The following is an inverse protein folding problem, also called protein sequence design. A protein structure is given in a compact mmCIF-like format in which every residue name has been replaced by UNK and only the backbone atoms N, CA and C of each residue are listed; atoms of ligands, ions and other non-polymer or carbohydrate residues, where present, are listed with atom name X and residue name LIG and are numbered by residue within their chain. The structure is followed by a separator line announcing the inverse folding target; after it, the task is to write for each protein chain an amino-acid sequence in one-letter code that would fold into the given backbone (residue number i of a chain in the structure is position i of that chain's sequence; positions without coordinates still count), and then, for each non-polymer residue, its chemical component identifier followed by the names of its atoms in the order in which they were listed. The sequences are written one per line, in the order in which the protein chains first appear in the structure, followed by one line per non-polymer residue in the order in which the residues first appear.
data_IF_818899113565
#
_entry.id   IF_818899113565
#
_cell.length_a   1.000
_cell.length_b   1.000
_cell.length_c   1.000
_cell.angle_alpha   90.00
_cell.angle_beta   90.00
_cell.angle_gamma   90.00
#
_symmetry.space_group_name_H-M   'P 1'
#
loop_
_entity.id
_entity.type
_entity.pdbx_description
1 polymer ?
#
# COMPACT_ATOMS: atom_id res chain seq x y z
N UNK A 1 14.73 -9.89 11.13
CA UNK A 1 14.06 -9.68 10.39
C UNK A 1 13.07 -8.45 10.42
N UNK A 2 12.60 -7.76 9.42
CA UNK A 2 12.32 -6.50 9.21
C UNK A 2 10.75 -6.93 9.14
N UNK A 3 9.96 -6.29 9.67
CA UNK A 3 8.30 -7.08 10.02
C UNK A 3 7.87 -6.30 8.28
N UNK A 4 7.99 -5.66 7.51
CA UNK A 4 7.52 -4.98 6.36
C UNK A 4 8.49 -5.79 5.30
N UNK A 5 9.04 -6.51 5.52
CA UNK A 5 9.70 -7.41 4.04
C UNK A 5 10.67 -6.06 2.77
N UNK A 6 11.31 -5.49 3.56
CA UNK A 6 12.12 -3.91 2.70
C UNK A 6 13.02 -5.38 1.55
N UNK A 7 12.36 -4.91 0.25
CA UNK A 7 13.69 -5.32 -1.18
C UNK A 7 14.15 -3.65 -1.53
N UNK A 8 15.54 -3.69 -1.58
CA UNK A 8 16.07 -2.38 -2.35
C UNK A 8 16.93 -2.58 -3.97
N UNK A 9 16.70 -1.74 -4.28
CA UNK A 9 17.58 -1.54 -5.69
C UNK A 9 17.70 -0.51 -5.95
N UNK A 10 18.30 -0.67 -7.38
CA UNK A 10 18.96 0.69 -8.07
C UNK A 10 20.18 0.91 -7.47
N UNK A 11 20.87 2.06 -7.27
CA UNK A 11 21.97 2.79 -6.86
C UNK A 11 22.87 2.73 -5.06
N UNK A 12 22.89 2.04 -4.92
CA UNK A 12 23.01 2.01 -2.88
C UNK A 12 23.47 3.11 -2.52
N UNK A 13 23.63 4.01 -3.10
CA UNK A 13 24.04 5.28 -2.20
C UNK A 13 23.85 6.92 -3.30
N UNK A 14 22.63 6.04 -4.25
CA UNK A 14 21.66 7.25 -4.81
C UNK A 14 20.67 7.64 -3.62
N UNK A 15 19.87 8.76 -4.16
CA UNK A 15 19.14 9.38 -2.89
C UNK A 15 18.11 8.38 -3.03
N UNK A 16 17.12 8.21 -1.86
CA UNK A 16 16.30 6.90 -1.34
C UNK A 16 14.97 7.34 -1.95
N UNK A 17 14.67 6.61 -2.72
CA UNK A 17 12.91 6.60 -3.39
C UNK A 17 12.05 5.66 -2.75
N UNK A 18 11.70 5.26 -2.47
CA UNK A 18 10.53 4.32 -0.97
C UNK A 18 9.29 4.51 -1.92
N UNK A 19 8.86 3.31 -2.26
CA UNK A 19 7.62 3.10 -2.62
C UNK A 19 6.60 2.36 -2.43
N UNK A 20 5.61 2.79 -1.77
CA UNK A 20 4.64 2.37 -0.93
C UNK A 20 3.10 1.54 -1.91
N UNK A 21 2.71 0.34 -1.49
CA UNK A 21 1.94 0.26 -2.48
C UNK A 21 0.43 0.36 -1.94
N UNK A 22 -0.74 0.27 -2.77
CA UNK A 22 -2.15 0.31 -2.35
C UNK A 22 -2.72 -1.15 -1.53
N UNK A 23 -4.12 -0.44 -1.07
CA UNK A 23 -4.76 -2.01 -0.57
C UNK A 23 -4.68 -3.05 -1.32
N UNK A 24 -5.21 -3.94 -0.69
CA UNK A 24 -5.30 -5.13 -1.43
C UNK A 24 -3.99 -5.49 -2.48
N UNK A 25 -2.78 -4.96 -2.27
CA UNK A 25 -1.18 -5.07 -3.17
C UNK A 25 -0.50 -5.12 -2.17
N UNK A 26 0.74 -5.81 -2.72
CA UNK A 26 1.90 -6.12 -2.86
C UNK A 26 3.18 -5.10 -3.18
N UNK A 27 4.42 -4.74 -2.87
CA UNK A 27 5.65 -4.25 -3.39
C UNK A 27 5.95 -4.73 -4.85
N UNK A 28 5.09 -5.94 -5.90
CA UNK A 28 5.42 -6.14 -7.17
C UNK A 28 4.49 -5.36 -7.67
N UNK A 29 3.43 -4.66 -7.19
CA UNK A 29 2.62 -3.32 -8.02
C UNK A 29 3.58 -1.95 -8.75
N UNK A 30 5.40 -2.07 -8.45
CA UNK A 30 5.88 -1.30 -8.70
C UNK A 30 6.23 -1.99 -9.69
N UNK A 31 6.72 -3.19 -10.13
CA UNK A 31 7.47 -3.82 -11.16
C UNK A 31 7.70 -3.26 -12.03
N UNK A 32 6.88 -2.43 -12.85
CA UNK A 32 6.65 -2.02 -14.26
C UNK A 32 7.55 -0.74 -14.07
N UNK A 33 7.23 0.18 -12.86
CA UNK A 33 7.48 1.39 -12.70
C UNK A 33 9.09 1.81 -12.07
N UNK A 34 9.95 1.14 -11.09
CA UNK A 34 10.48 0.90 -10.56
C UNK A 34 12.13 1.22 -11.37
N UNK A 35 12.50 0.18 -12.78
CA UNK A 35 13.24 -0.19 -13.17
C UNK A 35 13.92 1.52 -13.88
N UNK A 36 12.59 1.88 -14.24
CA UNK A 36 13.10 3.44 -15.08
C UNK A 36 13.20 4.58 -13.68
N UNK A 37 13.79 4.19 -12.98
CA UNK A 37 14.21 5.30 -11.45
C UNK A 37 15.72 4.40 -11.27
N UNK A 38 15.80 3.21 -11.58
CA UNK A 38 16.95 2.50 -10.91
C UNK A 38 18.39 2.63 -11.08
N UNK A 39 18.54 3.71 -12.30
CA UNK A 39 19.85 4.39 -12.53
C UNK A 39 20.29 5.53 -12.05
N UNK A 40 19.05 6.04 -10.97
CA UNK A 40 19.36 7.55 -9.97
C UNK A 40 19.51 7.49 -8.74
N UNK A 41 18.06 6.63 -8.21
CA UNK A 41 17.78 6.19 -7.31
C UNK A 41 18.37 4.92 -6.89
N UNK A 42 18.41 5.32 -5.34
CA UNK A 42 18.38 4.10 -4.04
C UNK A 42 17.16 3.48 -4.06
N UNK A 43 16.66 2.62 -5.04
CA UNK A 43 14.74 2.10 -4.86
C UNK A 43 14.96 0.94 -3.01
N UNK A 44 13.99 1.78 -2.57
CA UNK A 44 13.32 0.93 -1.27
C UNK A 44 11.80 0.51 -1.62
N UNK A 45 11.78 -1.19 -1.83
CA UNK A 45 9.88 -1.11 -1.86
C UNK A 45 9.53 -2.26 -0.60
N UNK A 46 8.88 -2.16 -0.37
CA UNK A 46 8.08 -3.13 1.01
C UNK A 46 6.65 -3.47 0.93
N UNK A 47 6.34 -4.12 1.92
CA UNK A 47 5.25 -4.91 1.92
C UNK A 47 4.52 -4.19 3.11
N UNK A 48 3.50 -3.75 3.14
CA UNK A 48 2.62 -3.01 4.59
C UNK A 48 2.72 -4.48 5.33
N UNK A 49 2.52 -4.20 6.89
CA UNK A 49 2.04 -5.52 7.73
C UNK A 49 0.59 -6.13 7.13
N UNK A 50 0.83 -7.17 6.94
CA UNK A 50 -0.53 -8.28 6.52
C UNK A 50 -0.78 -8.12 5.08
N UNK A 51 0.40 -7.76 4.05
CA UNK A 51 0.06 -8.03 2.59
C UNK A 51 1.70 -8.51 2.57
N UNK A 52 1.60 -9.26 1.54
CA UNK A 52 2.80 -9.71 0.52
C UNK A 52 3.78 -10.78 1.16
N UNK A 53 5.00 -10.32 1.64
CA UNK A 53 5.72 -11.23 2.32
C UNK A 53 6.18 -10.57 3.39
N UNK A 54 4.76 -9.63 4.00
CA UNK A 54 5.56 -9.40 5.34
C UNK A 54 4.81 -10.21 6.75
N UNK A 55 5.88 -10.09 7.41
CA UNK A 55 5.19 -10.40 8.88
C UNK A 55 4.06 -10.67 9.26
N UNK A 56 3.07 -11.66 9.24
CA UNK A 56 2.05 -11.40 9.52
C UNK A 56 1.39 -11.69 11.04
N UNK A 57 2.66 -12.51 11.77
CA UNK A 57 3.16 -12.38 13.34
C UNK A 57 2.85 -10.90 14.07
N UNK A 58 3.12 -10.04 12.89
CA UNK A 58 3.68 -8.96 13.09
C UNK A 58 2.20 -8.03 13.41
N UNK A 59 1.28 -8.67 13.29
CA UNK A 59 -0.15 -7.99 12.86
C UNK A 59 -0.59 -7.50 14.40
N UNK A 60 -0.93 -6.13 14.69
CA UNK A 60 -1.25 -5.88 16.06
C UNK A 60 -2.67 -4.87 15.65
N UNK A 61 -4.03 -5.86 15.86
CA UNK A 61 -5.22 -5.16 15.70
C UNK A 61 -5.11 -3.81 16.15
N UNK A 62 -4.44 -3.14 17.73
CA UNK A 62 -4.65 -1.50 18.53
C UNK A 62 -3.70 -1.11 17.33
N UNK A 63 -2.67 -1.24 16.81
CA UNK A 63 -1.43 -0.38 16.52
C UNK A 63 -1.84 -0.30 14.60
N UNK A 64 -2.37 -1.24 14.02
CA UNK A 64 -2.94 -0.84 12.69
C UNK A 64 -4.68 -0.82 12.40
N UNK A 65 -4.80 0.02 13.70
CA UNK A 65 -7.01 0.01 14.18
C UNK A 65 -6.76 1.61 13.14
N UNK A 66 -5.47 2.46 12.93
CA UNK A 66 -5.30 3.10 12.11
C UNK A 66 -3.96 3.12 11.00
N UNK A 67 -4.13 4.92 10.21
CA UNK A 67 -3.07 4.44 9.58
C UNK A 67 -1.81 5.17 10.33
N UNK A 68 -1.81 5.61 11.54
CA UNK A 68 -0.80 5.87 12.15
C UNK A 68 0.50 5.09 12.35
N UNK A 69 -0.09 3.80 12.79
CA UNK A 69 0.71 2.33 12.49
C UNK A 69 1.35 2.17 11.78
N UNK A 70 1.06 2.31 10.68
CA UNK A 70 1.52 2.27 9.13
C UNK A 70 3.11 3.35 8.70
N UNK A 71 2.15 4.42 9.25
CA UNK A 71 3.67 6.16 9.49
C UNK A 71 4.90 5.32 10.31
N UNK A 72 4.43 4.93 10.94
CA UNK A 72 5.76 4.52 12.32
C UNK A 72 5.89 3.28 11.72
N UNK A 73 5.42 2.89 10.91
CA UNK A 73 6.57 1.27 10.32
C UNK A 73 7.38 1.95 8.81
N UNK A 74 7.00 2.90 8.54
CA UNK A 74 7.71 3.72 7.44
C UNK A 74 8.83 4.37 8.19
N UNK A 75 8.16 5.45 8.49
CA UNK A 75 9.22 5.66 9.92
C UNK A 75 10.92 4.80 9.93
N UNK A 76 10.16 3.32 10.92
CA UNK A 76 10.80 2.52 11.00
C UNK A 76 12.07 1.97 9.92
N UNK A 77 11.44 1.86 8.71
CA UNK A 77 12.38 1.46 7.74
C UNK A 77 13.29 2.40 7.07
N UNK A 78 12.75 3.57 7.44
CA UNK A 78 13.61 4.89 7.29
C UNK A 78 14.98 4.71 8.39
N UNK A 79 14.22 4.55 9.45
CA UNK A 79 15.47 4.28 10.68
C UNK A 79 16.63 2.90 10.33
N UNK A 80 16.06 2.16 10.21
CA UNK A 80 16.66 0.89 10.19
C UNK A 80 17.62 0.86 8.62
N UNK A 81 17.22 1.88 7.86
CA UNK A 81 18.25 1.68 6.40
C UNK A 81 18.88 3.04 6.27
N UNK A 82 18.53 3.49 6.76
CA UNK A 82 19.82 5.34 7.35
C UNK A 82 19.28 6.24 6.17
N UNK A 83 17.75 5.81 6.22
CA UNK A 83 17.04 6.87 4.74
C UNK A 83 16.93 8.44 5.28
N UNK A 84 17.70 9.28 4.16
CA UNK A 84 17.23 10.65 4.45
C UNK A 84 17.02 11.21 3.13
N UNK A 85 15.98 12.45 3.26
CA UNK A 85 16.00 13.04 2.07
C UNK A 85 15.48 12.15 0.98
N UNK A 86 14.09 11.46 1.66
CA UNK A 86 13.74 10.56 1.14
C UNK A 86 12.54 11.10 0.13
N UNK A 87 12.57 10.64 -1.18
CA UNK A 87 11.20 10.89 -2.17
C UNK A 87 10.64 9.51 -2.09
N UNK A 88 9.52 10.38 -1.22
CA UNK A 88 7.93 9.20 -0.96
C UNK A 88 7.19 9.14 -2.15
N UNK A 89 7.32 7.88 -2.40
CA UNK A 89 5.85 7.70 -3.46
C UNK A 89 4.93 6.69 -3.09
N UNK A 90 3.61 7.18 -2.73
CA UNK A 90 2.82 6.57 -2.02
C UNK A 90 1.50 6.35 -3.03
N UNK A 91 1.27 5.23 -3.20
CA UNK A 91 -0.41 5.02 -4.00
C UNK A 91 -1.44 5.02 -3.35
N UNK A 92 -2.76 4.91 -3.16
CA UNK A 92 -3.89 5.33 -3.00
C UNK A 92 -3.80 5.40 -1.03
N UNK A 93 -3.89 4.43 -0.11
CA UNK A 93 -3.51 4.77 1.36
C UNK A 93 -2.68 5.09 1.69
N UNK A 94 -1.63 5.13 0.64
CA UNK A 94 -0.13 4.88 1.32
C UNK A 94 0.50 6.11 1.07
N UNK A 95 -0.64 7.07 0.19
CA UNK A 95 -0.43 8.33 0.06
C UNK A 95 -0.80 8.86 0.92
N UNK A 96 -1.84 8.57 1.94
CA UNK A 96 -2.17 9.27 3.51
C UNK A 96 -1.03 8.87 4.48
N UNK A 97 -0.42 7.74 4.17
CA UNK A 97 0.38 6.93 5.16
C UNK A 97 1.70 7.77 4.82
N UNK A 98 2.17 8.29 3.94
CA UNK A 98 3.02 8.98 3.57
C UNK A 98 3.10 10.57 4.37
N UNK A 99 2.07 10.72 3.64
CA UNK A 99 1.68 12.44 4.56
C UNK A 99 1.73 12.05 5.76
N UNK A 100 0.83 11.09 6.95
CA UNK A 100 1.19 11.08 8.55
C UNK A 100 2.82 11.08 9.00
N UNK A 101 3.54 10.09 8.06
CA UNK A 101 4.82 9.88 8.14
C UNK A 101 5.76 11.06 8.15
N UNK A 102 5.44 12.05 7.17
CA UNK A 102 6.15 13.19 6.63
C UNK A 102 5.62 14.83 7.76
N UNK A 103 4.40 14.17 8.35
CA UNK A 103 3.63 15.05 9.47
C UNK A 103 4.85 15.20 11.04
N UNK A 104 5.11 13.57 10.98
CA UNK A 104 5.78 12.87 12.51
C UNK A 104 7.39 13.55 12.15
N UNK A 105 7.97 13.27 11.21
CA UNK A 105 9.92 13.56 10.78
C UNK A 105 9.53 14.22 9.38
N UNK A 106 8.97 15.44 9.20
CA UNK A 106 8.88 16.33 8.07
C UNK A 106 10.63 16.25 7.46
N UNK A 107 11.62 16.84 8.32
CA UNK A 107 13.23 16.36 7.79
C UNK A 107 13.55 15.25 7.28
N UNK A 108 12.87 14.38 7.19
CA UNK A 108 13.61 13.05 6.37
C UNK A 108 12.87 12.55 5.02
N UNK A 109 11.86 13.92 4.96
CA UNK A 109 11.34 13.86 3.14
C UNK A 109 11.66 14.89 2.68
N UNK A 110 12.50 14.54 1.92
CA UNK A 110 12.75 15.58 0.41
C UNK A 110 11.44 15.46 -0.48
N UNK A 111 10.55 15.25 -0.94
CA UNK A 111 9.10 14.65 -1.49
C UNK A 111 8.17 14.16 -1.20
N UNK A 112 7.17 14.27 -1.31
CA UNK A 112 6.08 12.91 -1.54
C UNK A 112 5.31 13.46 -2.74
N UNK A 113 5.20 11.85 -3.42
CA UNK A 113 4.39 11.68 -4.51
C UNK A 113 3.05 11.19 -4.08
N UNK A 114 2.08 11.54 -4.35
CA UNK A 114 0.80 11.02 -3.61
C UNK A 114 0.35 10.38 -5.60
N UNK A 115 -0.01 9.31 -5.40
CA UNK A 115 -0.51 8.91 -6.75
C UNK A 115 -1.82 8.15 -6.16
N UNK A 116 -2.93 9.05 -6.78
CA UNK A 116 -4.56 8.70 -6.37
C UNK A 116 -4.59 8.87 -4.91
N UNK A 117 -4.62 10.07 -4.17
CA UNK A 117 -4.72 10.05 -3.17
C UNK A 117 -6.51 10.38 -2.93
N UNK A 118 -6.55 9.74 -1.51
CA UNK A 118 -8.00 10.83 -0.46
C UNK A 118 -7.54 10.75 0.55
N UNK A 119 -7.68 11.61 1.39
CA UNK A 119 -7.85 11.91 2.45
C UNK A 119 -9.26 11.45 3.12
N UNK A 120 -10.30 11.11 2.23
CA UNK A 120 -11.24 10.65 3.02
C UNK A 120 -12.52 10.67 1.76
N UNK A 121 -13.13 9.17 1.80
CA UNK A 121 -14.09 8.43 0.71
C UNK A 121 -15.61 8.52 1.03
N UNK A 122 -15.78 9.33 2.07
CA UNK A 122 -17.19 9.58 2.81
C UNK A 122 -17.67 10.90 2.54
N UNK A 123 -18.58 11.37 1.46
CA UNK A 123 -19.05 12.55 1.54
C UNK A 123 -19.51 13.33 2.91
N UNK A 124 -19.11 14.79 3.24
CA UNK A 124 -19.55 15.39 4.26
C UNK A 124 -19.75 17.15 3.95
N UNK A 125 -20.54 17.29 4.87
CA UNK A 125 -20.92 19.02 4.49
C UNK A 125 -20.10 19.37 4.00
N UNK A 126 -19.73 20.35 2.86
CA UNK A 126 -18.86 20.98 2.28
C UNK A 126 -17.50 20.17 1.52
N UNK A 127 -17.94 18.98 1.33
CA UNK A 127 -16.24 17.67 1.11
C UNK A 127 -16.85 16.65 0.20
N UNK A 128 -16.42 16.54 -0.76
CA UNK A 128 -16.98 15.33 -1.55
C UNK A 128 -15.92 14.84 -1.79
N UNK A 129 -16.33 13.16 -1.20
CA UNK A 129 -15.66 12.25 -0.94
C UNK A 129 -15.79 11.26 -2.07
N UNK A 130 -17.27 11.40 -2.42
CA UNK A 130 -17.43 10.36 -3.66
C UNK A 130 -17.85 9.07 -3.41
N UNK A 131 -18.72 8.82 -2.02
CA UNK A 131 -19.43 7.69 -1.52
C UNK A 131 -20.04 8.19 -0.59
N UNK A 132 -21.18 7.71 -0.42
CA UNK A 132 -21.92 7.79 0.97
C UNK A 132 -21.65 6.62 2.29
N UNK A 133 -22.17 7.29 3.04
CA UNK A 133 -21.89 6.05 4.30
C UNK A 133 -22.40 4.79 4.02
N UNK A 134 -23.56 4.45 3.17
CA UNK A 134 -24.39 3.66 2.89
C UNK A 134 -23.77 2.96 1.37
N UNK A 135 -23.23 3.00 0.48
CA UNK A 135 -21.75 2.97 -0.37
C UNK A 135 -21.25 2.33 0.39
N UNK A 136 -20.25 2.87 1.46
CA UNK A 136 -19.04 1.85 2.06
C UNK A 136 -19.23 1.34 2.65
N UNK A 137 -20.24 1.10 3.83
CA UNK A 137 -20.66 -0.26 4.40
C UNK A 137 -21.31 -1.14 3.87
N UNK A 138 -21.80 -0.93 2.33
CA UNK A 138 -22.45 -1.90 1.50
C UNK A 138 -20.90 -2.78 0.82
N UNK A 139 -20.12 -1.75 0.48
CA UNK A 139 -18.91 -1.94 -0.19
C UNK A 139 -18.19 -2.77 0.75
N UNK A 140 -18.05 -2.79 2.42
CA UNK A 140 -17.16 -3.45 3.64
C UNK A 140 -18.10 -4.86 3.44
N UNK A 141 -19.56 -4.76 3.49
CA UNK A 141 -20.31 -6.31 3.82
C UNK A 141 -19.73 -7.18 2.31
N UNK A 142 -19.23 -6.66 0.71
CA UNK A 142 -19.74 -7.48 -0.06
C UNK A 142 -17.96 -7.63 0.08
N UNK A 143 -17.26 -7.51 0.69
CA UNK A 143 -15.59 -7.37 0.85
C UNK A 143 -15.25 -9.05 2.09
N UNK A 144 -16.42 -8.22 3.35
CA UNK A 144 -16.34 -9.50 4.18
C UNK A 144 -16.68 -10.83 3.65
N UNK A 145 -18.12 -10.39 3.00
CA UNK A 145 -18.89 -12.05 2.44
C UNK A 145 -18.57 -12.38 1.32
N UNK A 146 -17.53 -11.74 0.32
CA UNK A 146 -17.08 -12.34 -0.82
C UNK A 146 -15.92 -12.01 -1.21
N UNK A 147 -14.92 -12.40 -0.94
CA UNK A 147 -13.46 -11.22 -1.29
C UNK A 147 -13.06 -11.49 -2.76
N UNK A 148 -13.38 -12.84 -3.20
CA UNK A 148 -13.22 -13.40 -3.94
C UNK A 148 -13.97 -12.33 -5.54
N UNK A 149 -15.28 -12.19 -5.19
CA UNK A 149 -16.23 -12.03 -6.23
C UNK A 149 -16.09 -10.79 -6.09
N UNK A 150 -15.65 -10.16 -4.75
CA UNK A 150 -15.32 -8.22 -4.84
C UNK A 150 -14.01 -7.63 -5.80
N UNK A 151 -13.48 -8.90 -5.32
CA UNK A 151 -12.22 -8.51 -6.16
C UNK A 151 -12.40 -8.57 -7.26
N UNK A 152 -13.12 -9.65 -7.74
CA UNK A 152 -13.46 -9.51 -10.08
C UNK A 152 -14.23 -8.53 -10.23
N UNK A 153 -15.10 -8.46 -9.20
CA UNK A 153 -15.87 -6.72 -9.82
C UNK A 153 -15.07 -5.45 -9.70
N UNK A 154 -14.52 -5.32 -8.75
CA UNK A 154 -14.07 -4.12 -8.66
C UNK A 154 -12.64 -3.88 -9.27
N UNK A 155 -11.53 -5.07 -9.51
CA UNK A 155 -10.52 -4.33 -9.87
C UNK A 155 -10.78 -3.33 -11.22
N UNK A 156 -11.29 -4.44 -12.54
CA UNK A 156 -11.58 -3.72 -13.90
C UNK A 156 -12.23 -2.49 -13.39
N UNK A 157 -12.93 -1.79 -12.39
CA UNK A 157 -13.83 -0.96 -12.14
C UNK A 157 -12.66 0.29 -11.68
N UNK A 158 -11.76 0.02 -11.03
CA UNK A 158 -10.75 0.89 -10.65
C UNK A 158 -9.47 0.61 -11.26
N UNK A 159 -9.00 -0.30 -12.30
CA UNK A 159 -8.22 -0.06 -13.34
C UNK A 159 -8.72 0.90 -14.28
N UNK A 160 -10.14 1.28 -14.51
CA UNK A 160 -10.94 1.98 -15.57
C UNK A 160 -10.30 2.15 -17.18
N UNK A 161 -9.77 1.01 -17.38
CA UNK A 161 -9.25 0.92 -18.40
C UNK A 161 -9.96 -0.46 -19.39
N UNK A 162 -11.01 -0.42 -20.04
CA UNK A 162 -11.87 -1.19 -20.85
C UNK A 162 -11.30 -1.54 -21.89
N UNK A 163 -10.50 -0.99 -22.81
CA UNK A 163 -9.79 -0.93 -23.76
C UNK A 163 -8.26 -2.25 -23.16
N UNK A 164 -7.83 -2.32 -22.24
CA UNK A 164 -6.82 -2.79 -21.97
C UNK A 164 -7.27 -4.04 -20.33
N UNK A 165 -7.85 -4.89 -20.62
CA UNK A 165 -8.64 -6.00 -19.80
C UNK A 165 -8.01 -7.09 -19.01
N UNK A 166 -6.01 -6.66 -19.23
CA UNK A 166 -5.53 -7.17 -18.98
C UNK A 166 -4.76 -6.88 -17.60
N UNK A 167 -4.84 -5.49 -17.43
CA UNK A 167 -4.62 -4.56 -16.10
C UNK A 167 -5.78 -4.66 -15.25
N UNK A 168 -6.83 -5.35 -15.57
CA UNK A 168 -8.35 -5.38 -14.86
C UNK A 168 -7.78 -6.99 -13.91
N UNK A 169 -7.43 -7.98 -14.92
CA UNK A 169 -7.06 -9.36 -14.38
C UNK A 169 -5.90 -9.20 -14.08
N UNK A 170 -4.57 -8.50 -13.71
CA UNK A 170 -3.68 -8.69 -13.03
C UNK A 170 -3.87 -7.95 -11.71
N UNK A 171 -4.82 -7.11 -11.69
CA UNK A 171 -5.09 -6.42 -10.30
C UNK A 171 -5.88 -7.18 -9.12
N UNK A 172 -6.99 -7.93 -9.89
CA UNK A 172 -7.57 -9.13 -9.32
C UNK A 172 -6.58 -10.57 -8.78
N UNK A 173 -5.71 -10.76 -9.91
CA UNK A 173 -4.75 -12.04 -9.50
C UNK A 173 -3.90 -11.32 -7.90
N UNK A 174 -3.68 -9.69 -7.68
CA UNK A 174 -2.74 -9.21 -7.24
C UNK A 174 -4.02 -9.15 -5.68
N UNK A 175 -5.34 -9.14 -5.79
CA UNK A 175 -6.06 -8.59 -4.21
C UNK A 175 -6.46 -10.36 -4.09
N UNK A 176 -6.25 -11.35 -5.12
CA UNK A 176 -6.24 -12.76 -4.91
C UNK A 176 -5.29 -13.52 -3.67
N UNK A 177 -4.28 -13.25 -4.40
CA UNK A 177 -2.92 -13.13 -3.08
C UNK A 177 -3.28 -12.26 -1.72
N UNK A 178 -3.80 -11.19 -1.99
CA UNK A 178 -3.71 -10.52 -0.23
C UNK A 178 -5.04 -11.03 0.43
N UNK A 179 -5.77 -12.05 -0.43
CA UNK A 179 -6.98 -12.70 0.49
C UNK A 179 -6.28 -13.11 1.75
N UNK A 180 -6.87 -12.81 2.92
CA UNK A 180 -6.70 -13.46 4.43
C UNK A 180 -7.39 -14.89 4.14
N UNK A 181 -7.64 -15.24 3.59
CA UNK A 181 -7.86 -16.59 3.57
C UNK A 181 -7.68 -17.63 2.84
N UNK A 182 -6.22 -17.05 2.40
CA UNK A 182 -5.58 -17.93 1.67
C UNK A 182 -4.80 -18.88 2.21
N UNK A 183 -4.79 -20.02 1.82
CA UNK A 183 -3.72 -20.89 2.08
C UNK A 183 -2.21 -20.79 2.83
N UNK A 184 -2.07 -19.15 2.05
CA UNK A 184 -0.91 -18.68 2.11
C UNK A 184 -0.67 -17.77 3.45
N UNK A 185 -1.57 -17.02 3.74
CA UNK A 185 -1.73 -16.49 4.94
C UNK A 185 -2.43 -16.87 5.96
N UNK A 186 -3.18 -18.36 5.71
CA UNK A 186 -3.77 -19.11 6.60
C UNK A 186 -2.65 -20.17 7.33
N UNK A 187 -1.62 -20.35 7.06
CA UNK A 187 -0.36 -21.35 7.48
C UNK A 187 0.37 -20.36 8.29
N UNK A 188 0.71 -18.77 8.14
CA UNK A 188 1.22 -18.30 8.78
C UNK A 188 0.46 -17.79 10.26
N UNK A 189 -0.74 -17.74 10.17
CA UNK A 189 -1.79 -18.03 11.57
C UNK A 189 -1.74 -19.11 12.29
N UNK A 190 -1.48 -20.41 11.75
CA UNK A 190 -1.58 -21.03 12.57
C UNK A 190 -0.22 -22.30 13.00
N UNK A 191 0.67 -21.78 13.08
CA UNK A 191 2.42 -21.61 13.60
C UNK A 191 3.00 -20.33 14.24
#
# INVERSE_FOLDING_TARGET
MSRNHVIEHGVPHGQPMVLAHGFGCDHNMWRSAWPAFADRYRIVLFDHVGAGGSDSSAYDPHRYASLEGYAEDVLAICEERDLRDVVFVGHSVSAMIGVLAAAQQPERFARLVLVGPSPRYIDDEGYVGGFTREDIDGLLESLESNYLGWSSAMAPAIMGNADRPELGEELTNSFCRADPRSPRTSRARRS
#
